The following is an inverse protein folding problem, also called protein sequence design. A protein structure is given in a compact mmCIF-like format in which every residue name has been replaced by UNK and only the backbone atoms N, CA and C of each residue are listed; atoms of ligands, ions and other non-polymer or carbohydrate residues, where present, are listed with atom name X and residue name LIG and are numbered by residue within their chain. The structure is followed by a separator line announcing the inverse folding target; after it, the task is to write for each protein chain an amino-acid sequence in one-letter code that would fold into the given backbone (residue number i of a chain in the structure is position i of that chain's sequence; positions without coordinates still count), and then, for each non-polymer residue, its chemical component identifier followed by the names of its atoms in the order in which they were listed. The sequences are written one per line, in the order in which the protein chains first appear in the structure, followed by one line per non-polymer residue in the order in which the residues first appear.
data_IF_946801429142
#
_entry.id   IF_946801429142
#
_cell.length_a   1.000
_cell.length_b   1.000
_cell.length_c   1.000
_cell.angle_alpha   90.00
_cell.angle_beta   90.00
_cell.angle_gamma   90.00
#
_symmetry.space_group_name_H-M   'P 1'
#
loop_
_entity.id
_entity.type
_entity.pdbx_description
1 polymer ?
#
# COMPACT_ATOMS: atom_id res chain seq x y z
N UNK A 1 38.73 -59.92 44.20
CA UNK A 1 39.60 -59.10 43.06
C UNK A 1 38.17 -58.87 42.12
N UNK A 2 38.32 -57.27 41.12
CA UNK A 2 37.10 -57.18 40.37
C UNK A 2 37.09 -57.29 38.96
N UNK A 3 35.94 -56.83 38.42
CA UNK A 3 35.52 -56.45 37.00
C UNK A 3 34.46 -55.45 37.01
N UNK A 4 35.04 -54.38 36.97
CA UNK A 4 34.74 -53.71 35.92
C UNK A 4 33.63 -53.50 34.79
N UNK A 5 32.33 -52.78 33.70
CA UNK A 5 31.92 -52.00 34.14
C UNK A 5 30.95 -51.54 32.92
N UNK A 6 29.66 -50.83 33.21
CA UNK A 6 29.14 -50.21 31.85
C UNK A 6 27.63 -49.63 32.52
N UNK A 7 28.06 -48.31 33.17
CA UNK A 7 27.23 -47.15 33.13
C UNK A 7 26.15 -46.72 31.72
N UNK A 8 25.30 -47.01 31.45
CA UNK A 8 24.53 -46.67 30.53
C UNK A 8 24.04 -45.18 30.68
N UNK A 9 24.20 -43.53 30.06
CA UNK A 9 23.95 -42.79 30.50
C UNK A 9 22.65 -42.96 29.41
N UNK A 10 21.23 -42.31 30.17
CA UNK A 10 19.85 -42.09 29.66
C UNK A 10 19.67 -40.44 29.48
N UNK A 11 20.22 -40.00 27.99
CA UNK A 11 20.32 -38.80 27.60
C UNK A 11 18.82 -38.12 27.52
N UNK A 12 19.87 -36.87 28.01
CA UNK A 12 18.38 -35.79 28.62
C UNK A 12 17.42 -35.64 27.18
N UNK A 13 16.17 -35.66 27.53
CA UNK A 13 15.02 -34.88 26.70
C UNK A 13 14.17 -34.42 27.38
N UNK A 14 14.96 -32.99 27.67
CA UNK A 14 13.62 -32.09 28.00
C UNK A 14 14.32 -30.65 27.43
N UNK A 15 14.50 -29.90 26.18
CA UNK A 15 14.32 -28.92 25.46
C UNK A 15 13.99 -29.21 24.25
N UNK A 16 12.68 -29.31 23.87
CA UNK A 16 11.81 -28.68 22.47
C UNK A 16 10.56 -28.48 22.76
N UNK A 17 10.42 -27.64 23.56
CA UNK A 17 8.94 -27.16 23.18
C UNK A 17 8.85 -25.29 23.58
N UNK A 18 9.86 -24.78 22.98
CA UNK A 18 9.35 -23.07 23.36
C UNK A 18 10.18 -22.43 22.24
N UNK A 19 9.76 -22.57 20.73
CA UNK A 19 10.17 -22.34 19.52
C UNK A 19 9.32 -21.65 18.27
N UNK A 20 8.12 -22.09 18.63
CA UNK A 20 6.65 -22.07 17.85
C UNK A 20 6.06 -20.70 18.07
N UNK A 21 6.23 -19.95 18.63
CA UNK A 21 5.40 -18.89 18.21
C UNK A 21 6.43 -16.84 18.11
N UNK A 22 7.42 -17.28 17.28
CA UNK A 22 7.65 -16.07 16.33
C UNK A 22 6.77 -15.87 15.95
N UNK A 23 5.30 -15.49 15.86
CA UNK A 23 4.89 -15.07 15.05
C UNK A 23 5.52 -14.23 13.53
N UNK A 24 5.37 -14.13 12.71
CA UNK A 24 6.07 -13.04 11.31
C UNK A 24 5.18 -11.66 11.88
N UNK A 25 5.71 -11.01 12.50
CA UNK A 25 5.53 -9.38 12.83
C UNK A 25 5.99 -8.66 12.01
N UNK A 26 6.08 -9.08 10.47
CA UNK A 26 6.87 -8.69 9.27
C UNK A 26 5.90 -7.48 8.82
N UNK A 27 5.97 -6.24 8.76
CA UNK A 27 4.93 -5.13 8.28
C UNK A 27 5.14 -5.54 6.93
N UNK A 28 3.82 -5.55 6.24
CA UNK A 28 3.63 -5.97 4.90
C UNK A 28 4.70 -5.17 3.99
N UNK A 29 4.99 -5.96 2.84
CA UNK A 29 6.14 -5.42 2.15
C UNK A 29 5.26 -4.50 0.92
N UNK A 30 5.24 -3.34 0.39
CA UNK A 30 5.24 -2.78 -0.48
C UNK A 30 5.19 -3.10 -1.95
N UNK A 31 4.30 -3.22 -2.51
CA UNK A 31 4.07 -4.07 -3.81
C UNK A 31 4.37 -3.03 -5.01
N UNK A 32 4.59 -2.50 -5.87
CA UNK A 32 4.68 -1.46 -7.28
C UNK A 32 3.44 -1.32 -7.66
N UNK A 33 2.43 -0.85 -8.13
CA UNK A 33 1.41 -0.49 -8.67
C UNK A 33 1.01 -1.61 -9.63
N UNK A 34 2.30 -1.19 -10.81
CA UNK A 34 2.15 -2.07 -11.94
C UNK A 34 2.71 -4.00 -11.75
N UNK A 35 3.10 -4.28 -10.53
CA UNK A 35 2.67 -5.37 -10.15
C UNK A 35 1.62 -5.91 -9.58
N UNK A 36 1.47 -5.14 -8.66
CA UNK A 36 0.98 -5.80 -7.48
C UNK A 36 -0.79 -5.81 -8.29
N UNK A 37 -1.50 -7.27 -7.40
CA UNK A 37 -2.68 -7.62 -7.62
C UNK A 37 -3.57 -7.19 -6.16
N UNK A 38 -5.09 -7.68 -6.30
CA UNK A 38 -5.67 -7.25 -5.08
C UNK A 38 -5.35 -8.21 -3.62
N UNK A 39 -5.39 -7.74 -2.66
CA UNK A 39 -4.55 -8.52 -1.65
C UNK A 39 -3.32 -7.78 -1.10
N UNK A 40 -2.50 -7.41 -2.48
CA UNK A 40 -1.08 -6.92 -2.42
C UNK A 40 -1.00 -5.23 -1.52
N UNK A 41 -0.27 -4.86 -0.37
CA UNK A 41 -0.18 -3.79 0.18
C UNK A 41 0.93 -2.89 -0.66
N UNK A 42 -0.06 -1.72 -1.13
CA UNK A 42 0.95 -0.76 -2.37
C UNK A 42 1.65 0.73 -1.22
N UNK A 43 0.75 0.85 0.02
CA UNK A 43 1.87 1.75 0.47
C UNK A 43 1.39 1.35 2.19
N UNK A 44 2.88 1.34 2.96
CA UNK A 44 2.63 1.11 4.48
C UNK A 44 3.34 2.53 5.18
N UNK A 45 2.49 3.71 5.52
CA UNK A 45 2.82 4.46 6.21
C UNK A 45 2.70 4.66 7.78
N UNK A 46 3.72 4.17 9.01
CA UNK A 46 3.35 4.11 9.84
C UNK A 46 2.39 2.85 10.39
N UNK A 47 1.65 2.95 11.04
CA UNK A 47 0.47 1.76 11.20
C UNK A 47 -0.38 1.85 10.42
N UNK A 48 -0.57 3.06 9.11
CA UNK A 48 -1.20 2.32 8.42
C UNK A 48 -1.17 2.06 7.17
N UNK A 49 -1.72 1.13 6.55
CA UNK A 49 -1.59 -0.35 5.58
C UNK A 49 -2.43 0.17 4.31
N UNK A 50 -2.33 0.29 3.26
CA UNK A 50 -3.49 0.40 1.73
C UNK A 50 -2.86 -0.49 1.03
N UNK A 51 -4.06 -1.43 1.17
CA UNK A 51 -4.40 -2.87 0.38
C UNK A 51 -5.26 -2.30 -1.15
N UNK A 52 -4.50 -2.76 -2.21
CA UNK A 52 -5.25 -3.00 -3.21
C UNK A 52 -6.58 -3.65 -3.36
N UNK A 53 -7.74 -3.66 -3.44
CA UNK A 53 -8.74 -4.19 -3.56
C UNK A 53 -9.54 -4.42 -5.00
N UNK A 54 -9.14 -3.46 -6.42
CA UNK A 54 -9.44 -3.68 -7.28
C UNK A 54 -8.44 -2.88 -8.42
N UNK A 55 -7.77 -3.65 -9.15
CA UNK A 55 -7.00 -3.19 -10.08
C UNK A 55 -7.41 -2.21 -10.43
N UNK A 56 -6.74 -0.79 -11.12
CA UNK A 56 -6.96 0.27 -11.79
C UNK A 56 -6.75 0.04 -13.18
N UNK A 57 -7.84 0.41 -13.84
CA UNK A 57 -8.13 0.48 -15.28
C UNK A 57 -7.09 1.70 -15.63
N UNK A 58 -6.24 1.11 -16.81
CA UNK A 58 -5.47 1.90 -17.69
C UNK A 58 -6.30 3.10 -17.99
N UNK A 59 -6.03 4.28 -18.46
CA UNK A 59 -6.48 5.43 -19.41
C UNK A 59 -5.66 6.20 -20.25
N UNK A 60 -6.05 6.98 -21.32
CA UNK A 60 -5.16 7.40 -22.11
C UNK A 60 -5.17 9.14 -22.34
N UNK A 61 -3.99 9.75 -22.04
CA UNK A 61 -2.47 9.08 -21.61
C UNK A 61 -1.94 9.42 -20.33
N UNK A 62 -1.67 8.23 -19.56
CA UNK A 62 -0.62 7.88 -18.19
C UNK A 62 -1.77 8.26 -17.32
N UNK A 63 -3.02 7.73 -17.18
CA UNK A 63 -4.08 7.43 -16.09
C UNK A 63 -4.20 6.24 -15.82
N UNK A 64 -4.90 6.14 -14.55
CA UNK A 64 -5.21 4.82 -13.43
C UNK A 64 -6.44 5.46 -13.08
N UNK A 65 -7.68 4.65 -13.30
CA UNK A 65 -8.89 4.56 -12.84
C UNK A 65 -9.51 3.91 -12.35
N UNK A 66 -10.81 3.91 -11.24
CA UNK A 66 -11.67 3.63 -10.98
C UNK A 66 -10.99 2.07 -9.61
N UNK A 67 -10.08 2.70 -9.76
CA UNK A 67 -8.59 1.34 -8.23
C UNK A 67 -9.97 2.02 -7.07
N UNK A 68 -9.60 0.26 -6.60
CA UNK A 68 -10.31 0.45 -5.04
C UNK A 68 -8.69 0.11 -4.06
N UNK A 69 -8.85 0.64 -3.00
CA UNK A 69 -8.06 0.52 -1.66
C UNK A 69 -8.86 0.21 -0.64
N UNK A 70 -8.34 -0.31 0.28
CA UNK A 70 -9.06 -0.57 1.74
C UNK A 70 -7.52 -0.22 2.63
N UNK A 71 -8.16 0.90 3.35
CA UNK A 71 -7.30 1.25 4.13
C UNK A 71 -7.39 0.69 6.00
N UNK A 72 -6.38 0.21 5.99
CA UNK A 72 -6.51 -0.36 7.72
C UNK A 72 -5.50 0.35 8.41
N UNK A 73 -5.73 0.61 9.60
CA UNK A 73 -4.68 1.10 10.81
C UNK A 73 -5.15 0.73 12.31
N UNK A 74 -4.32 -0.36 13.31
CA UNK A 74 -5.09 -0.65 14.63
C UNK A 74 -5.79 0.08 15.20
N UNK A 75 -6.24 1.61 15.14
CA UNK A 75 -6.54 2.75 16.06
C UNK A 75 -8.15 3.23 15.10
N UNK A 76 -8.14 2.18 13.92
CA UNK A 76 -10.03 3.32 13.17
C UNK A 76 -10.56 1.77 12.76
N UNK A 77 -11.62 1.72 12.58
CA UNK A 77 -12.25 1.17 11.17
C UNK A 77 -11.85 0.65 10.06
N UNK A 78 -11.66 -0.20 9.71
CA UNK A 78 -11.00 -0.53 7.70
C UNK A 78 -12.27 0.40 7.14
N UNK A 79 -11.65 1.11 6.16
CA UNK A 79 -12.48 2.08 5.46
C UNK A 79 -12.35 1.41 3.74
N UNK A 80 -12.64 1.47 2.79
CA UNK A 80 -12.27 1.40 1.46
C UNK A 80 -12.70 2.78 0.83
N UNK A 81 -11.84 3.21 -0.70
CA UNK A 81 -11.84 4.22 -1.17
C UNK A 81 -11.63 4.16 -2.64
N UNK A 82 -12.60 4.30 -3.72
CA UNK A 82 -12.46 4.74 -5.05
C UNK A 82 -11.04 5.43 -5.05
N UNK A 83 -10.10 5.17 -5.94
CA UNK A 83 -8.82 6.09 -6.39
C UNK A 83 -8.58 6.19 -7.78
N UNK A 84 -8.27 7.34 -7.95
CA UNK A 84 -7.82 8.18 -9.51
C UNK A 84 -6.52 8.37 -9.31
N UNK A 85 -5.93 8.14 -10.86
CA UNK A 85 -4.18 9.15 -10.79
C UNK A 85 -4.10 9.68 -12.26
N UNK A 86 -3.48 10.45 -12.01
CA UNK A 86 -2.95 11.03 -14.01
C UNK A 86 -1.67 11.28 -13.34
N UNK A 87 -0.80 10.37 -13.88
CA UNK A 87 0.72 10.48 -13.72
C UNK A 87 0.94 11.56 -14.69
N UNK A 88 2.21 12.30 -14.09
CA UNK A 88 2.92 13.29 -15.00
C UNK A 88 3.88 13.32 -16.07
N UNK A 89 4.17 13.26 -17.41
CA UNK A 89 5.06 13.47 -18.25
C UNK A 89 5.74 14.51 -18.48
N UNK A 90 7.01 14.61 -17.91
CA UNK A 90 7.66 15.91 -18.00
C UNK A 90 8.30 16.21 -19.51
N UNK A 91 8.37 15.35 -20.14
CA UNK A 91 9.33 15.50 -21.44
C UNK A 91 7.86 15.76 -22.61
N UNK A 92 6.70 15.91 -21.93
CA UNK A 92 5.69 16.16 -23.06
C UNK A 92 5.12 17.79 -22.92
N UNK A 93 4.78 18.21 -23.96
CA UNK A 93 4.70 19.59 -24.29
C UNK A 93 3.75 19.87 -23.73
N UNK A 94 2.95 21.01 -22.57
CA UNK A 94 1.71 21.23 -22.20
C UNK A 94 1.38 20.38 -20.97
N UNK A 95 2.03 19.60 -20.73
CA UNK A 95 1.94 18.91 -19.49
C UNK A 95 2.20 19.45 -18.26
N UNK A 96 0.91 19.25 -17.05
CA UNK A 96 1.24 19.68 -15.95
C UNK A 96 2.28 19.15 -15.45
N UNK A 97 3.26 20.24 -14.30
CA UNK A 97 4.36 19.77 -14.00
C UNK A 97 3.90 18.95 -12.44
N UNK A 98 3.25 18.32 -12.68
CA UNK A 98 2.41 17.66 -11.23
C UNK A 98 1.80 16.31 -11.07
N UNK A 99 1.62 15.38 -10.41
CA UNK A 99 0.83 14.60 -10.61
C UNK A 99 -0.41 14.41 -9.74
N UNK A 100 -1.61 13.97 -10.48
CA UNK A 100 -2.82 14.02 -10.06
C UNK A 100 -3.62 12.80 -9.30
N UNK A 101 -3.51 12.85 -8.43
CA UNK A 101 -4.02 11.68 -7.68
C UNK A 101 -5.27 11.79 -6.63
N UNK A 102 -6.55 11.28 -6.89
CA UNK A 102 -8.28 12.12 -6.35
C UNK A 102 -8.56 10.70 -5.97
N UNK A 103 -9.71 11.00 -5.46
CA UNK A 103 -10.66 9.92 -4.92
C UNK A 103 -11.63 9.99 -4.30
N UNK A 104 -12.42 9.07 -3.44
CA UNK A 104 -13.68 9.24 -2.16
C UNK A 104 -13.77 8.06 -1.78
N UNK A 105 -14.46 8.03 -0.68
CA UNK A 105 -14.67 7.44 0.36
C UNK A 105 -15.52 6.11 0.44
N UNK A 106 -15.94 5.11 -0.10
CA UNK A 106 -16.98 4.45 -0.40
C UNK A 106 -17.60 3.69 0.75
N UNK A 107 -18.95 3.74 0.61
CA UNK A 107 -20.00 3.31 1.49
C UNK A 107 -19.88 1.85 1.56
N UNK A 108 -20.85 1.26 2.59
CA UNK A 108 -20.73 0.04 3.25
C UNK A 108 -21.60 -0.80 1.67
N UNK A 109 -20.40 -2.24 0.82
CA UNK A 109 -20.81 -2.46 -0.03
C UNK A 109 -20.52 -2.47 -1.19
N UNK A 110 -20.22 -0.50 -1.25
CA UNK A 110 -20.20 0.28 -2.79
C UNK A 110 -18.99 -0.63 -3.15
N UNK A 111 -18.85 -0.68 -4.87
CA UNK A 111 -17.73 -1.15 -5.49
C UNK A 111 -17.09 0.41 -6.15
N UNK A 112 -15.58 0.41 -5.80
CA UNK A 112 -15.47 1.01 -6.29
C UNK A 112 -15.51 1.15 -8.42
N UNK A 113 -15.63 2.10 -8.95
CA UNK A 113 -15.74 2.17 -10.83
C UNK A 113 -17.42 2.36 -11.20
N UNK A 114 -18.37 2.06 -9.79
CA UNK A 114 -20.11 2.00 -9.86
C UNK A 114 -20.18 3.65 -10.49
N UNK A 115 -19.72 4.79 -9.69
CA UNK A 115 -20.55 6.01 -9.71
C UNK A 115 -19.50 6.43 -10.90
N UNK A 116 -18.51 6.32 -10.85
CA UNK A 116 -16.95 7.17 -11.82
C UNK A 116 -17.05 8.81 -11.47
N UNK A 117 -16.46 9.80 -11.24
CA UNK A 117 -16.01 10.68 -11.78
C UNK A 117 -16.59 11.36 -10.57
N UNK A 118 -17.42 11.32 -9.70
CA UNK A 118 -17.36 11.55 -8.16
C UNK A 118 -16.35 11.42 -7.26
N UNK A 119 -15.82 12.44 -6.20
CA UNK A 119 -14.70 12.75 -6.12
C UNK A 119 -14.60 13.79 -5.13
N UNK A 120 -14.25 13.65 -3.55
CA UNK A 120 -14.51 13.89 -2.59
C UNK A 120 -12.93 14.72 -2.22
N UNK A 121 -12.44 14.26 -2.62
CA UNK A 121 -10.54 14.65 -2.37
C UNK A 121 -9.78 14.48 -3.69
N UNK A 122 -8.73 15.70 -3.72
CA UNK A 122 -7.53 15.57 -4.55
C UNK A 122 -6.36 16.61 -4.17
N UNK A 123 -5.43 15.62 -4.41
CA UNK A 123 -4.54 16.56 -4.48
C UNK A 123 -3.21 16.38 -5.77
N UNK A 124 -2.76 17.50 -6.40
CA UNK A 124 -1.61 17.86 -6.44
C UNK A 124 -0.40 17.43 -6.13
N UNK A 125 0.63 17.10 -7.12
CA UNK A 125 1.94 16.48 -6.28
C UNK A 125 3.15 17.29 -7.55
N UNK A 126 3.76 18.19 -6.98
CA UNK A 126 4.32 19.33 -8.03
C UNK A 126 5.94 18.19 -8.06
N UNK A 127 6.70 18.49 -9.15
CA UNK A 127 7.59 17.95 -8.77
C UNK A 127 9.15 18.90 -8.66
N UNK A 128 8.44 20.04 -7.44
CA UNK A 128 9.55 20.69 -6.37
C UNK A 128 9.15 20.07 -5.25
N UNK A 129 8.04 18.76 -5.09
CA UNK A 129 7.89 18.11 -4.17
C UNK A 129 6.66 19.00 -3.67
N UNK A 130 5.84 20.21 -3.73
CA UNK A 130 4.90 21.17 -3.44
C UNK A 130 3.96 19.88 -3.29
N UNK A 131 3.04 20.19 -2.25
CA UNK A 131 1.71 19.32 -2.77
C UNK A 131 0.83 20.35 -2.26
N UNK A 132 -0.53 20.21 -3.36
CA UNK A 132 -2.12 21.26 -3.66
C UNK A 132 -2.98 20.93 -3.24
N UNK A 133 -3.80 20.75 -2.25
CA UNK A 133 -5.18 20.57 -2.15
C UNK A 133 -5.60 21.34 -3.00
N UNK A 134 -7.02 20.28 -3.83
CA UNK A 134 -8.14 20.55 -4.81
C UNK A 134 -9.57 20.19 -4.97
N UNK A 135 -9.43 19.21 -3.49
CA UNK A 135 -10.51 18.48 -3.68
C UNK A 135 -11.57 19.09 -3.17
N UNK A 136 -12.92 19.00 -2.42
CA UNK A 136 -14.04 19.36 -1.17
C UNK A 136 -13.34 19.19 -0.39
N UNK A 137 -12.70 17.80 0.15
CA UNK A 137 -12.23 17.57 1.14
C UNK A 137 -10.85 17.28 1.33
N UNK A 138 -9.80 17.63 2.08
CA UNK A 138 -8.36 17.59 2.39
C UNK A 138 -8.50 15.42 2.15
N UNK A 139 -7.18 15.78 0.98
CA UNK A 139 -6.64 13.98 0.75
C UNK A 139 -6.18 13.70 2.04
N UNK A 140 -6.26 12.23 1.98
CA UNK A 140 -5.67 11.74 2.89
C UNK A 140 -4.08 11.44 3.08
N UNK A 141 -3.78 11.37 4.21
CA UNK A 141 -2.22 11.34 4.38
C UNK A 141 -1.21 10.47 3.55
N UNK A 142 -1.66 9.20 2.96
CA UNK A 142 -1.47 8.33 2.18
C UNK A 142 -1.24 8.49 0.95
N UNK A 143 -2.27 9.76 0.55
CA UNK A 143 -2.24 9.45 -0.81
C UNK A 143 -1.16 10.33 -1.86
N UNK A 144 -0.41 10.92 -1.03
CA UNK A 144 0.73 10.81 -1.33
C UNK A 144 2.00 10.20 -1.58
N UNK A 145 1.72 9.03 -0.92
CA UNK A 145 2.49 7.91 -0.41
C UNK A 145 2.00 6.99 -1.48
N UNK A 146 0.84 7.12 -1.94
CA UNK A 146 0.39 5.76 -2.87
C UNK A 146 0.28 6.63 -4.60
N UNK A 147 0.16 7.89 -4.26
CA UNK A 147 0.65 8.65 -6.08
C UNK A 147 2.12 8.51 -6.29
N UNK A 148 3.17 8.11 -5.64
CA UNK A 148 4.75 8.20 -5.91
C UNK A 148 4.83 6.80 -6.06
N UNK A 149 3.99 5.79 -5.54
CA UNK A 149 4.02 4.25 -6.22
C UNK A 149 3.42 3.94 -7.14
N UNK A 150 2.37 5.04 -7.69
CA UNK A 150 1.47 4.79 -8.37
C UNK A 150 1.83 5.68 -10.42
N UNK A 151 3.11 6.67 -9.74
CA UNK A 151 3.16 7.16 -11.04
C UNK A 151 4.57 7.42 -11.13
N UNK A 152 5.38 7.43 -10.01
CA UNK A 152 7.14 7.16 -10.27
C UNK A 152 7.57 6.30 -11.15
N UNK A 153 7.72 6.10 -12.33
CA UNK A 153 8.40 5.05 -12.69
C UNK A 153 10.03 4.66 -12.21
N UNK A 154 10.83 4.68 -11.33
CA UNK A 154 11.85 4.50 -10.34
C UNK A 154 11.82 3.89 -9.34
N UNK A 155 13.09 3.43 -8.81
CA UNK A 155 13.34 2.00 -7.75
C UNK A 155 13.10 3.51 -6.54
N UNK A 156 12.88 2.79 -5.58
CA UNK A 156 11.86 3.75 -4.02
C UNK A 156 12.90 4.53 -3.25
N UNK A 157 13.63 5.04 -4.26
CA UNK A 157 14.46 6.17 -3.49
C UNK A 157 14.68 7.88 -3.73
N UNK A 158 12.99 7.96 -3.41
CA UNK A 158 13.31 9.39 -3.30
C UNK A 158 14.04 9.55 -2.49
N UNK A 159 14.86 10.61 -2.26
CA UNK A 159 15.93 10.78 -1.40
C UNK A 159 14.97 11.48 -0.63
#
# INVERSE_FOLDING_TARGET
MPKQAATTPRILLAAAAALLCQACSGTPTETRLQDAKPGDALVTEGETTITLTKAFRPGTPNGLFDGGVAVSSPAAEAKAAEVNAVCSMPNLPNWPNYDNIYGRWLESGETPGAEGGNTDWQLLIYFDGTTKNKGREKAPAWAQRLAQNACRKGDFQDN
#
